data_IF_976742737595
#
_entry.id   IF_976742737595
#
_cell.length_a   1.000
_cell.length_b   1.000
_cell.length_c   1.000
_cell.angle_alpha   90.00
_cell.angle_beta   90.00
_cell.angle_gamma   90.00
#
_symmetry.space_group_name_H-M   'P 1'
#
loop_
_entity.id
_entity.type
_entity.pdbx_description
1 polymer ?
#
# COMPACT_ATOMS: atom_id res chain seq x y z
N UNK A 1 18.99 -34.73 8.06
CA UNK A 1 18.11 -35.26 6.79
C UNK A 1 17.07 -34.14 7.01
N UNK A 2 16.55 -33.24 8.22
CA UNK A 2 15.33 -32.24 7.39
C UNK A 2 15.83 -30.87 7.22
N UNK A 3 17.00 -30.76 7.52
CA UNK A 3 17.35 -29.05 7.22
C UNK A 3 18.00 -28.49 5.79
N UNK A 4 17.44 -29.02 4.80
CA UNK A 4 17.18 -28.69 3.54
C UNK A 4 15.79 -27.96 3.07
N UNK A 5 14.66 -28.52 3.81
CA UNK A 5 13.20 -28.06 3.27
C UNK A 5 12.91 -26.53 3.83
N UNK A 6 13.74 -26.36 4.93
CA UNK A 6 13.27 -24.93 5.46
C UNK A 6 13.64 -23.43 4.42
N UNK A 7 14.06 -23.47 3.25
CA UNK A 7 14.73 -22.76 2.56
C UNK A 7 13.24 -22.28 1.44
N UNK A 8 12.66 -23.87 0.86
CA UNK A 8 11.79 -23.87 0.14
C UNK A 8 10.51 -23.19 0.00
N UNK A 9 10.01 -23.26 1.40
CA UNK A 9 8.86 -22.25 1.48
C UNK A 9 8.85 -20.91 1.21
N UNK A 10 10.31 -20.51 1.66
CA UNK A 10 10.39 -19.49 1.97
C UNK A 10 10.57 -18.48 0.50
N UNK A 11 10.94 -19.28 -0.56
CA UNK A 11 11.02 -18.90 -2.39
C UNK A 11 9.93 -19.54 -2.74
N UNK A 12 9.24 -20.15 -1.98
CA UNK A 12 7.78 -20.11 -2.82
C UNK A 12 6.68 -18.86 -2.25
N UNK A 13 7.08 -18.38 -1.14
CA UNK A 13 6.33 -17.30 -0.76
C UNK A 13 6.56 -16.04 -1.14
N UNK A 14 7.52 -15.54 -1.99
CA UNK A 14 8.36 -15.02 -2.66
C UNK A 14 7.96 -14.96 -4.15
N UNK A 15 8.04 -16.20 -5.02
CA UNK A 15 7.16 -16.55 -5.77
C UNK A 15 5.33 -15.94 -6.45
N UNK A 16 4.87 -15.89 -4.75
CA UNK A 16 3.77 -14.90 -5.21
C UNK A 16 3.61 -13.32 -5.05
N UNK A 17 4.81 -12.77 -5.19
CA UNK A 17 4.92 -11.40 -5.39
C UNK A 17 5.81 -11.71 -6.61
N UNK A 18 5.06 -10.94 -7.40
CA UNK A 18 5.47 -10.95 -8.88
C UNK A 18 6.72 -9.75 -8.52
N UNK A 19 6.91 -8.91 -8.40
CA UNK A 19 7.74 -8.49 -7.75
C UNK A 19 9.86 -8.88 -8.14
N UNK A 20 9.55 -10.27 -7.39
CA UNK A 20 10.52 -10.59 -7.14
C UNK A 20 11.08 -12.07 -8.16
N UNK A 21 10.31 -12.06 -9.04
CA UNK A 21 10.12 -13.08 -9.88
C UNK A 21 11.27 -12.28 -11.40
N UNK A 22 11.96 -12.36 -11.97
CA UNK A 22 12.35 -12.08 -13.02
C UNK A 22 11.37 -12.56 -14.57
N UNK A 23 11.18 -13.70 -14.35
CA UNK A 23 9.77 -13.85 -15.29
C UNK A 23 8.64 -12.97 -15.03
N UNK A 24 8.29 -12.50 -14.56
CA UNK A 24 7.14 -11.42 -14.13
C UNK A 24 6.66 -10.17 -14.56
N UNK A 25 8.24 -9.96 -15.57
CA UNK A 25 8.35 -8.22 -15.35
C UNK A 25 6.93 -8.17 -16.35
N UNK A 26 6.39 -8.68 -16.93
CA UNK A 26 5.29 -8.58 -18.08
C UNK A 26 4.07 -8.69 -16.96
N UNK A 27 3.14 -7.56 -16.82
CA UNK A 27 2.02 -7.37 -15.65
C UNK A 27 2.15 -7.08 -14.63
N UNK A 28 3.11 -6.47 -13.91
CA UNK A 28 3.67 -5.72 -12.82
C UNK A 28 3.14 -4.07 -13.29
N UNK A 29 1.95 -3.52 -12.52
CA UNK A 29 1.46 -2.32 -12.52
C UNK A 29 2.58 -1.79 -11.41
N UNK A 30 3.67 -0.73 -11.46
CA UNK A 30 4.10 -0.27 -10.75
C UNK A 30 3.37 1.28 -10.82
N UNK A 31 3.50 2.02 -9.38
CA UNK A 31 2.77 3.61 -9.56
C UNK A 31 4.10 4.33 -8.32
N UNK A 32 4.67 5.49 -8.78
CA UNK A 32 4.97 6.30 -7.78
C UNK A 32 3.73 7.25 -6.65
N UNK A 33 4.49 6.88 -5.25
CA UNK A 33 3.18 6.97 -4.36
C UNK A 33 4.59 8.37 -3.45
N UNK A 34 3.51 8.81 -2.95
CA UNK A 34 3.99 9.75 -1.94
C UNK A 34 3.16 9.29 -0.49
N UNK A 35 3.73 9.18 0.29
CA UNK A 35 3.08 9.12 1.80
C UNK A 35 3.64 9.86 2.67
N UNK A 36 2.68 9.97 3.94
CA UNK A 36 3.13 11.37 4.98
C UNK A 36 2.32 11.24 5.96
N UNK A 37 3.20 10.89 7.43
CA UNK A 37 2.58 11.01 8.48
C UNK A 37 1.33 11.43 8.93
N UNK A 38 0.32 11.36 8.82
CA UNK A 38 -1.18 11.72 9.45
C UNK A 38 -1.30 12.07 10.60
N UNK A 39 -0.51 12.01 11.66
CA UNK A 39 -0.18 12.32 12.77
C UNK A 39 0.41 14.10 12.76
N UNK A 40 1.62 13.81 12.10
CA UNK A 40 2.24 15.19 11.80
C UNK A 40 1.80 15.61 10.91
N UNK A 41 0.70 15.77 10.22
CA UNK A 41 0.40 16.58 9.57
C UNK A 41 -1.13 17.00 10.05
N UNK A 42 -1.73 16.27 11.10
CA UNK A 42 -2.74 16.98 12.04
C UNK A 42 -2.12 18.17 12.84
N UNK A 43 -0.74 17.70 13.50
CA UNK A 43 -0.21 18.62 14.35
C UNK A 43 0.45 19.51 13.75
N UNK A 44 0.71 19.65 12.35
CA UNK A 44 0.97 20.98 11.80
C UNK A 44 0.24 21.76 11.26
N UNK A 45 -1.35 21.27 10.89
CA UNK A 45 -2.47 21.95 10.78
C UNK A 45 -3.43 22.13 12.17
N UNK A 46 -3.37 21.49 13.44
CA UNK A 46 -3.65 22.30 14.54
C UNK A 46 -2.72 23.82 14.94
N UNK A 47 -1.37 23.75 14.64
CA UNK A 47 -0.41 24.62 15.16
C UNK A 47 0.57 24.01 16.42
N UNK A 48 0.07 23.25 16.43
CA UNK A 48 0.77 22.35 17.61
C UNK A 48 2.63 22.15 17.25
N UNK A 49 3.12 22.43 16.30
CA UNK A 49 4.12 22.17 15.45
C UNK A 49 4.30 22.72 14.08
N UNK A 50 5.62 23.62 14.01
CA UNK A 50 6.03 24.23 13.06
C UNK A 50 6.61 23.08 11.57
N UNK A 51 7.25 21.50 12.37
CA UNK A 51 7.48 20.84 11.53
C UNK A 51 6.70 20.13 10.39
N UNK A 52 7.52 20.49 9.20
CA UNK A 52 7.04 19.61 7.96
C UNK A 52 7.14 17.72 8.40
N UNK A 53 5.61 17.56 7.99
CA UNK A 53 4.90 16.45 8.03
C UNK A 53 6.28 15.25 7.36
N UNK A 54 6.71 13.92 8.40
CA UNK A 54 7.81 12.76 7.65
C UNK A 54 7.00 12.33 6.47
N UNK A 55 7.79 11.89 5.51
CA UNK A 55 7.52 11.69 3.94
C UNK A 55 8.27 10.43 3.74
N UNK A 56 7.70 9.69 3.11
CA UNK A 56 8.68 9.07 1.99
C UNK A 56 8.07 9.10 0.10
N UNK A 57 8.68 9.16 -0.60
CA UNK A 57 8.13 8.83 -2.47
C UNK A 57 9.38 8.14 -2.88
N UNK A 58 8.65 7.10 -3.46
CA UNK A 58 8.96 5.96 -3.96
C UNK A 58 8.12 5.17 -4.70
N UNK A 59 8.56 3.89 -4.91
CA UNK A 59 7.62 3.11 -6.31
C UNK A 59 7.15 1.97 -5.32
N UNK A 60 5.54 1.83 -5.66
CA UNK A 60 4.87 0.83 -5.07
C UNK A 60 4.44 -0.09 -6.21
N UNK A 61 4.17 -1.44 -6.04
CA UNK A 61 3.48 -2.17 -6.71
C UNK A 61 1.61 -2.09 -6.27
N UNK A 62 0.77 -1.83 -7.88
CA UNK A 62 -0.44 -2.24 -7.72
C UNK A 62 -0.52 -3.36 -7.78
N UNK A 63 -1.52 -3.97 -6.69
CA UNK A 63 -2.33 -5.22 -6.96
C UNK A 63 -3.96 -5.30 -5.89
N UNK A 64 -4.81 -5.32 -7.02
CA UNK A 64 -5.57 -5.85 -6.48
C UNK A 64 -6.23 -7.10 -6.18
N UNK A 65 -5.19 -7.78 -6.16
CA UNK A 65 -5.45 -9.25 -5.01
C UNK A 65 -4.97 -8.46 -3.44
N UNK A 66 -4.44 -7.95 -3.15
CA UNK A 66 -4.27 -7.14 -1.92
C UNK A 66 -4.99 -6.49 -1.44
N UNK A 67 -5.52 -6.50 -0.45
CA UNK A 67 -6.60 -5.51 0.18
C UNK A 67 -6.09 -4.29 0.93
N UNK A 68 -5.29 -3.75 1.59
CA UNK A 68 -4.83 -2.85 2.32
C UNK A 68 -3.33 -2.02 1.90
N UNK A 69 -3.10 -0.61 2.23
CA UNK A 69 -1.74 -0.36 2.05
C UNK A 69 -0.66 -1.40 2.79
N UNK A 70 0.25 -1.96 1.94
CA UNK A 70 1.79 -2.39 2.72
C UNK A 70 2.83 -1.81 2.35
N UNK A 71 3.42 -0.75 3.47
CA UNK A 71 4.50 -0.56 3.65
C UNK A 71 6.05 -1.55 4.13
N UNK A 72 7.08 -1.33 3.52
CA UNK A 72 8.42 -1.66 4.10
C UNK A 72 8.53 -1.26 5.35
N UNK A 73 9.13 -2.24 6.43
CA UNK A 73 10.03 -1.52 7.48
C UNK A 73 10.56 -0.60 7.56
N UNK A 74 11.38 -0.28 6.68
CA UNK A 74 12.42 0.96 6.17
C UNK A 74 11.04 2.05 6.24
N UNK A 75 10.07 2.11 5.66
CA UNK A 75 9.60 3.15 5.36
C UNK A 75 8.62 3.26 6.71
N UNK A 76 8.00 2.50 7.47
CA UNK A 76 7.17 2.80 8.26
C UNK A 76 8.26 3.39 8.89
N UNK A 77 9.35 3.04 9.48
CA UNK A 77 10.55 3.83 10.65
C UNK A 77 10.67 5.25 9.88
N UNK A 78 10.85 5.06 8.72
CA UNK A 78 11.23 7.02 8.34
C UNK A 78 10.09 7.51 8.45
N UNK A 79 8.62 7.53 8.38
CA UNK A 79 7.73 7.62 8.73
C UNK A 79 7.76 7.66 10.01
N UNK A 80 8.07 7.59 10.89
CA UNK A 80 7.49 6.88 12.52
C UNK A 80 6.21 6.53 12.67
N UNK A 81 5.72 5.57 11.88
CA UNK A 81 4.83 5.27 12.01
C UNK A 81 4.44 4.36 13.12
N UNK A 82 3.34 4.56 14.45
CA UNK A 82 3.37 3.75 15.65
C UNK A 82 2.41 2.47 15.55
N UNK A 83 3.03 1.15 15.78
CA UNK A 83 1.88 0.01 15.68
C UNK A 83 0.84 0.47 16.31
N UNK A 84 -0.77 -0.31 16.11
CA UNK A 84 -2.14 0.44 16.88
C UNK A 84 -2.32 -0.87 16.95
N UNK A 85 -2.44 -2.11 16.24
CA UNK A 85 -3.16 -3.26 16.43
C UNK A 85 -2.91 -4.48 15.57
N UNK A 86 -3.38 -5.57 15.40
CA UNK A 86 -2.83 -6.77 15.15
C UNK A 86 -4.03 -7.58 13.92
N UNK A 87 -3.79 -7.32 12.86
CA UNK A 87 -4.79 -8.22 12.14
C UNK A 87 -4.65 -9.54 11.85
N UNK A 88 -5.78 -10.70 11.91
CA UNK A 88 -5.29 -12.09 11.99
C UNK A 88 -6.08 -12.38 10.52
N UNK A 89 -5.23 -12.60 9.52
CA UNK A 89 -5.38 -12.92 8.02
C UNK A 89 -5.10 -14.67 7.62
N UNK A 90 -6.24 -14.74 6.88
CA UNK A 90 -6.09 -16.22 6.61
C UNK A 90 -5.81 -16.03 5.29
N UNK A 91 -4.74 -17.07 4.45
CA UNK A 91 -4.54 -17.28 3.24
C UNK A 91 -5.53 -18.15 2.34
N UNK A 92 -5.13 -18.07 0.88
CA UNK A 92 -5.74 -18.88 0.38
C UNK A 92 -5.38 -21.00 0.44
N UNK A 93 -4.21 -20.81 0.76
CA UNK A 93 -3.55 -21.44 1.52
C UNK A 93 -3.78 -22.14 3.54
N UNK A 94 -5.20 -21.65 3.65
CA UNK A 94 -5.55 -22.10 4.99
C UNK A 94 -4.66 -21.71 6.17
N UNK A 95 -3.47 -20.61 5.77
CA UNK A 95 -2.64 -20.36 7.06
C UNK A 95 -2.77 -19.23 7.83
N UNK A 96 -2.68 -18.97 8.70
CA UNK A 96 -3.23 -18.13 9.71
C UNK A 96 -2.09 -17.16 9.87
N UNK A 97 -1.69 -16.09 9.49
CA UNK A 97 -0.74 -14.81 9.51
C UNK A 97 -1.05 -14.04 10.50
N UNK A 98 -0.36 -13.49 11.36
CA UNK A 98 -0.64 -12.39 12.29
C UNK A 98 -0.29 -11.17 11.46
N UNK A 99 -0.17 -10.25 11.32
CA UNK A 99 -0.28 -9.00 10.48
C UNK A 99 -0.23 -7.74 11.64
N UNK A 100 0.78 -7.15 11.56
CA UNK A 100 1.11 -5.75 12.05
C UNK A 100 0.65 -4.63 11.42
N UNK A 101 -0.38 -3.61 11.74
CA UNK A 101 -1.37 -2.28 11.63
C UNK A 101 -0.49 -1.75 11.94
N UNK A 102 -0.14 -0.28 11.15
CA UNK A 102 0.33 0.87 12.34
C UNK A 102 -0.66 1.74 12.23
N UNK A 103 -0.10 3.04 12.54
CA UNK A 103 -1.25 4.24 12.85
C UNK A 103 -1.03 4.78 11.34
N UNK A 104 -2.34 5.83 10.53
CA UNK A 104 -2.05 5.65 9.13
C UNK A 104 -1.38 7.02 8.67
N UNK A 105 -1.60 7.14 7.30
CA UNK A 105 -0.73 7.82 6.44
C UNK A 105 -1.29 8.65 5.64
N UNK A 106 -1.29 9.78 4.84
CA UNK A 106 -1.67 10.54 3.60
C UNK A 106 -1.10 9.31 2.60
N UNK A 107 -1.89 9.27 1.92
CA UNK A 107 -1.48 8.42 0.60
C UNK A 107 -1.98 9.46 -0.46
N UNK A 108 -0.72 9.89 -1.49
CA UNK A 108 -1.24 10.43 -2.80
C UNK A 108 -0.93 9.49 -3.76
N UNK A 109 -1.40 9.53 -4.79
CA UNK A 109 -0.64 8.69 -6.01
C UNK A 109 -1.74 9.64 -7.41
N UNK A 110 -0.49 10.26 -8.22
CA UNK A 110 -1.11 11.04 -9.33
C UNK A 110 -1.99 12.04 -8.71
N UNK A 111 -1.94 13.00 -7.61
CA UNK A 111 -2.73 13.62 -7.23
C UNK A 111 -3.83 13.65 -6.43
N UNK A 112 -4.29 12.35 -6.90
CA UNK A 112 -5.51 11.77 -5.87
C UNK A 112 -5.00 11.38 -4.55
N UNK A 113 -5.42 11.35 -2.95
CA UNK A 113 -4.96 11.29 -1.92
C UNK A 113 -6.46 11.07 -0.99
N UNK A 114 -5.70 9.87 -0.09
CA UNK A 114 -6.40 9.38 0.97
C UNK A 114 -5.68 9.07 1.99
N UNK A 115 -6.50 8.84 3.27
CA UNK A 115 -6.03 8.35 4.32
C UNK A 115 -6.17 6.87 4.80
N UNK A 116 -4.79 5.84 5.13
CA UNK A 116 -4.99 4.30 4.98
C UNK A 116 -4.12 4.03 6.24
N UNK A 117 -4.45 3.37 7.30
CA UNK A 117 -3.64 2.15 7.87
C UNK A 117 -2.46 1.80 6.98
N UNK A 118 -1.84 1.27 8.03
CA UNK A 118 -0.80 0.75 7.24
C UNK A 118 -0.26 -1.01 7.55
N UNK A 119 -0.26 -1.32 6.80
CA UNK A 119 0.46 -2.99 6.99
C UNK A 119 2.05 -3.53 7.06
N UNK A 120 2.45 -3.59 7.97
CA UNK A 120 3.87 -3.88 7.69
C UNK A 120 4.12 -5.19 6.76
N UNK A 121 5.33 -5.24 6.11
CA UNK A 121 5.82 -5.98 4.94
C UNK A 121 7.27 -5.89 5.27
N UNK A 122 7.84 -6.85 5.29
CA UNK A 122 9.72 -7.00 5.52
C UNK A 122 10.22 -6.18 4.16
N UNK A 123 11.44 -5.74 4.58
CA UNK A 123 12.23 -5.17 3.34
C UNK A 123 12.43 -5.59 2.04
N UNK A 124 12.48 -7.12 1.97
CA UNK A 124 12.72 -8.05 0.90
C UNK A 124 11.31 -7.82 -0.01
N UNK A 125 10.64 -7.42 0.23
CA UNK A 125 8.90 -6.74 -0.44
C UNK A 125 9.02 -5.72 -0.74
N UNK A 126 8.59 -5.38 -2.07
CA UNK A 126 7.94 -3.92 -2.28
C UNK A 126 6.82 -3.73 -1.50
N UNK A 127 6.74 -2.15 -1.19
CA UNK A 127 5.44 -1.46 -0.87
C UNK A 127 4.25 -2.18 -2.08
N UNK A 128 3.07 -2.47 -1.69
CA UNK A 128 1.66 -2.36 -2.33
C UNK A 128 0.83 -1.85 -2.16
N UNK A 129 0.15 -1.05 -3.05
CA UNK A 129 -1.06 -0.19 -3.13
C UNK A 129 -2.14 -1.73 -3.16
N UNK A 130 -3.16 -2.05 -2.32
CA UNK A 130 -4.00 -2.92 -2.54
C UNK A 130 -5.62 -2.49 -2.88
N UNK A 131 -6.83 -2.98 -2.92
CA UNK A 131 -7.37 -2.74 -3.44
C UNK A 131 -8.01 -1.71 -2.67
N UNK A 132 -8.96 -1.41 -1.45
CA UNK A 132 -9.10 -0.33 -0.52
C UNK A 132 -8.38 1.24 -1.24
N UNK A 133 -7.31 1.28 -0.68
CA UNK A 133 -6.85 2.99 -1.35
C UNK A 133 -7.38 2.83 -2.94
N UNK A 134 -7.08 1.76 -3.80
CA UNK A 134 -7.30 1.87 -5.20
C UNK A 134 -8.71 2.38 -5.47
N UNK A 135 -9.44 1.67 -4.55
CA UNK A 135 -11.23 2.06 -4.81
C UNK A 135 -11.49 3.20 -4.44
N UNK A 136 -10.95 3.82 -3.19
CA UNK A 136 -11.27 4.99 -2.83
C UNK A 136 -10.77 6.00 -3.23
N UNK A 137 -9.24 6.01 -4.08
CA UNK A 137 -9.08 7.15 -4.86
C UNK A 137 -9.82 7.10 -6.32
N UNK A 138 -10.64 5.75 -7.13
CA UNK A 138 -10.93 5.24 -7.71
C UNK A 138 -9.98 5.47 -9.78
N UNK A 139 -8.93 4.52 -8.71
CA UNK A 139 -8.32 4.07 -9.70
C UNK A 139 -8.30 2.65 -10.30
N UNK A 140 -7.99 2.48 -11.62
CA UNK A 140 -8.38 1.09 -12.49
C UNK A 140 -7.11 0.54 -12.99
N UNK A 141 -6.62 -0.71 -12.72
CA UNK A 141 -5.66 -1.23 -13.34
C UNK A 141 -6.38 -1.30 -14.70
N UNK A 142 -5.32 -0.26 -15.64
CA UNK A 142 -5.33 -0.52 -17.15
C UNK A 142 -3.86 -1.88 -17.27
N UNK A 143 -4.48 -3.25 -17.42
CA UNK A 143 -3.53 -4.42 -17.75
C UNK A 143 -2.77 -4.19 -19.05
N UNK A 144 -3.55 -3.90 -20.21
CA UNK A 144 -3.28 -3.76 -21.40
C UNK A 144 -2.12 -2.87 -21.89
N UNK A 145 -2.70 -1.51 -21.08
CA UNK A 145 -1.30 -0.26 -20.75
C UNK A 145 0.04 -0.92 -19.71
N UNK A 146 -0.36 -1.49 -18.75
CA UNK A 146 0.65 -1.78 -17.37
C UNK A 146 0.80 -0.51 -16.67
N UNK A 147 -0.46 -0.10 -16.22
CA UNK A 147 -1.02 1.52 -15.52
C UNK A 147 -1.78 1.66 -14.87
N UNK A 148 -2.29 2.79 -14.03
CA UNK A 148 -2.84 3.36 -13.89
C UNK A 148 -3.67 4.24 -14.16
N UNK A 149 -5.23 4.02 -14.48
CA UNK A 149 -6.22 5.05 -15.04
C UNK A 149 -7.01 5.47 -14.20
N UNK A 150 -7.57 6.69 -14.71
CA UNK A 150 -8.84 7.31 -13.70
C UNK A 150 -9.77 6.44 -14.24
N UNK A 151 -10.97 5.95 -13.35
CA UNK A 151 -12.47 5.20 -13.52
C UNK A 151 -12.73 5.48 -14.67
N UNK A 152 -12.73 4.98 -16.17
CA UNK A 152 -13.75 5.38 -17.32
C UNK A 152 -15.03 5.40 -16.74
N UNK A 153 -15.57 4.47 -15.90
CA UNK A 153 -17.39 4.97 -16.14
C UNK A 153 -17.50 6.05 -15.27
N UNK A 154 -16.35 6.63 -14.71
CA UNK A 154 -16.81 8.05 -14.09
C UNK A 154 -16.03 8.95 -14.73
N UNK A 155 -15.93 9.04 -16.02
CA UNK A 155 -14.80 9.48 -17.16
C UNK A 155 -13.71 9.63 -16.55
N UNK A 156 -13.44 9.03 -15.47
CA UNK A 156 -11.74 9.12 -15.76
C UNK A 156 -11.18 9.99 -15.01
N UNK A 157 -12.03 11.12 -14.33
CA UNK A 157 -11.64 12.04 -13.23
C UNK A 157 -12.29 11.79 -11.95
N UNK A 158 -11.69 11.87 -10.59
CA UNK A 158 -11.54 11.69 -8.97
C UNK A 158 -12.84 13.27 -8.82
N UNK A 159 -14.12 12.96 -8.65
CA UNK A 159 -15.44 13.62 -8.56
C UNK A 159 -15.24 13.25 -6.85
N UNK A 160 -14.94 14.22 -6.16
CA UNK A 160 -15.83 13.86 -4.89
C UNK A 160 -16.95 14.38 -4.36
N UNK A 161 -17.65 13.40 -4.50
CA UNK A 161 -19.36 12.87 -4.18
C UNK A 161 -19.64 13.70 -3.04
N UNK A 162 -19.60 14.94 -3.11
CA UNK A 162 -20.20 15.29 -1.63
C UNK A 162 -22.24 15.01 -1.61
N UNK A 163 -22.37 14.96 -0.43
CA UNK A 163 -23.70 15.13 -0.51
C UNK A 163 -23.92 16.70 0.01
N UNK A 164 -24.41 17.29 -1.37
CA UNK A 164 -24.84 18.17 -0.91
C UNK A 164 -25.83 18.26 -0.11
N UNK A 165 -26.04 19.71 0.59
CA UNK A 165 -26.82 19.45 1.86
C UNK A 165 -28.44 20.17 0.91
N UNK A 166 -29.77 19.86 1.28
CA UNK A 166 -30.75 20.21 0.70
C UNK A 166 -31.16 21.61 0.66
#
# INVERSE_FOLDING_TARGET
MSATNLAAPKIDRLKQYPAFNADYEMGKVITQIKVQNWEDIARLASGDTEKLPRSFEGEAIVDSGAVHLYLRTSVIQQLGLRPTRTWTSRTMSNIVEARRVYSPVDLEIMGRSGTFDVVKLPDELPNVVGQIPLEFMDWVIDMGAHRLTGNPEHGGEWIDEEYGEP
#
